data_IF_070291846094
#
_entry.id   IF_070291846094
#
_cell.length_a   1.000
_cell.length_b   1.000
_cell.length_c   1.000
_cell.angle_alpha   90.00
_cell.angle_beta   90.00
_cell.angle_gamma   90.00
#
_symmetry.space_group_name_H-M   'P 1'
#
loop_
_entity.id
_entity.type
_entity.pdbx_description
1 polymer ?
#
# COMPACT_ATOMS: atom_id res chain seq x y z
N UNK A 1 -52.90 -3.81 -34.64
CA UNK A 1 -51.52 -4.43 -33.78
C UNK A 1 -50.36 -3.54 -34.14
N UNK A 2 -50.41 -2.32 -33.60
CA UNK A 2 -48.97 -1.65 -34.06
C UNK A 2 -47.59 -2.20 -33.53
N UNK A 3 -46.74 -2.61 -34.52
CA UNK A 3 -46.10 -2.61 -33.73
C UNK A 3 -44.73 -2.17 -32.89
N UNK A 4 -44.59 -1.94 -31.84
CA UNK A 4 -43.80 -1.05 -30.99
C UNK A 4 -42.14 -1.29 -31.44
N UNK A 5 -42.17 -0.34 -32.25
CA UNK A 5 -40.20 -0.46 -32.81
C UNK A 5 -39.84 -0.74 -31.22
N UNK A 6 -39.12 -1.67 -30.77
CA UNK A 6 -38.23 -1.35 -29.62
C UNK A 6 -36.97 -0.94 -29.75
N UNK A 7 -37.02 0.44 -29.58
CA UNK A 7 -35.62 1.22 -30.13
C UNK A 7 -34.90 0.67 -28.85
N UNK A 8 -33.43 0.40 -29.55
CA UNK A 8 -32.71 -0.40 -28.75
C UNK A 8 -31.47 0.62 -28.96
N UNK A 9 -30.30 0.79 -28.17
CA UNK A 9 -29.72 1.38 -28.09
C UNK A 9 -28.41 0.41 -27.74
N UNK A 10 -26.93 0.87 -28.46
CA UNK A 10 -25.84 -0.70 -28.72
C UNK A 10 -24.91 0.87 -27.76
N UNK A 11 -24.32 -0.06 -26.98
CA UNK A 11 -23.15 1.08 -25.75
C UNK A 11 -22.05 0.09 -25.60
N UNK A 12 -21.02 0.77 -24.86
CA UNK A 12 -19.94 -0.08 -24.63
C UNK A 12 -19.52 0.04 -23.54
N UNK A 13 -19.38 -1.33 -22.73
CA UNK A 13 -18.92 -1.14 -21.11
C UNK A 13 -18.17 -2.30 -20.95
N UNK A 14 -17.33 -1.32 -20.46
CA UNK A 14 -15.59 -1.94 -19.99
C UNK A 14 -14.93 -2.45 -21.39
N UNK A 15 -15.62 -2.09 -22.29
CA UNK A 15 -14.74 -2.91 -23.51
C UNK A 15 -16.07 -3.96 -24.27
N UNK A 16 -16.71 -4.29 -24.05
CA UNK A 16 -17.64 -4.91 -24.60
C UNK A 16 -18.98 -4.69 -24.88
N UNK A 17 -19.59 -4.89 -25.81
CA UNK A 17 -20.42 -3.80 -26.92
C UNK A 17 -21.86 -4.59 -26.32
N UNK A 18 -22.81 -4.21 -25.88
CA UNK A 18 -23.92 -4.19 -25.60
C UNK A 18 -25.29 -3.69 -26.04
N UNK A 19 -26.32 -4.39 -26.34
CA UNK A 19 -27.27 -3.79 -26.50
C UNK A 19 -28.23 -3.45 -25.69
N UNK A 20 -29.15 -2.61 -25.11
CA UNK A 20 -30.03 -2.22 -23.79
C UNK A 20 -31.61 -1.60 -25.32
N UNK A 21 -32.84 -2.19 -23.93
CA UNK A 21 -33.79 -1.99 -24.63
C UNK A 21 -33.97 -0.39 -24.69
N UNK A 22 -34.75 0.08 -25.07
CA UNK A 22 -35.10 1.70 -24.64
C UNK A 22 -35.72 1.52 -23.15
N UNK A 23 -35.55 2.50 -22.31
CA UNK A 23 -36.51 2.89 -21.03
C UNK A 23 -38.16 2.77 -20.90
N UNK A 24 -38.45 2.42 -20.25
CA UNK A 24 -39.98 1.70 -20.06
C UNK A 24 -41.18 2.56 -20.98
N UNK A 25 -40.69 4.12 -21.11
CA UNK A 25 -41.77 5.57 -21.17
C UNK A 25 -40.69 5.81 -22.79
N UNK A 26 -40.29 4.72 -23.54
CA UNK A 26 -39.14 5.36 -25.15
C UNK A 26 -38.42 5.93 -24.79
N UNK A 27 -37.86 6.61 -23.74
CA UNK A 27 -36.76 7.20 -24.00
C UNK A 27 -34.89 6.51 -23.54
N UNK A 28 -34.12 7.06 -23.92
CA UNK A 28 -33.00 6.04 -23.46
C UNK A 28 -32.79 5.27 -22.20
N UNK A 29 -32.09 4.28 -22.72
CA UNK A 29 -32.30 3.79 -21.02
C UNK A 29 -31.13 4.64 -19.93
N UNK A 30 -31.60 4.34 -18.98
CA UNK A 30 -30.55 4.86 -17.55
C UNK A 30 -29.26 4.06 -17.21
N UNK A 31 -28.73 4.60 -16.44
CA UNK A 31 -27.75 4.05 -15.89
C UNK A 31 -28.24 2.54 -14.83
N UNK A 32 -29.45 2.97 -14.42
CA UNK A 32 -30.21 1.65 -13.42
C UNK A 32 -30.53 0.86 -14.21
N UNK A 33 -31.16 1.21 -15.55
CA UNK A 33 -31.42 0.16 -16.41
C UNK A 33 -30.59 -0.57 -16.81
N UNK A 34 -29.17 -0.16 -17.15
CA UNK A 34 -27.74 -1.26 -17.69
C UNK A 34 -27.77 -1.74 -16.41
N UNK A 35 -27.77 -1.45 -15.46
CA UNK A 35 -27.24 -2.02 -13.99
C UNK A 35 -28.20 -3.46 -13.67
N UNK A 36 -30.06 -2.87 -13.97
CA UNK A 36 -30.57 -4.55 -13.60
C UNK A 36 -30.44 -5.19 -15.20
N UNK A 37 -30.37 -5.05 -16.22
CA UNK A 37 -29.85 -5.89 -17.21
C UNK A 37 -28.80 -6.75 -16.92
N UNK A 38 -27.68 -5.93 -16.17
CA UNK A 38 -26.30 -7.08 -15.48
C UNK A 38 -26.42 -7.76 -14.52
N UNK A 39 -27.87 -7.79 -14.06
CA UNK A 39 -27.75 -8.62 -12.49
C UNK A 39 -27.31 -7.71 -11.57
N UNK A 40 -26.50 -6.50 -11.29
CA UNK A 40 -25.65 -5.42 -10.23
C UNK A 40 -26.69 -4.38 -9.54
N UNK A 41 -27.72 -4.70 -9.56
CA UNK A 41 -28.67 -3.39 -8.93
C UNK A 41 -28.37 -3.41 -7.41
N UNK A 42 -28.21 -4.62 -6.73
CA UNK A 42 -28.19 -4.70 -5.03
C UNK A 42 -26.48 -4.71 -4.53
N UNK A 43 -25.81 -4.49 -6.08
CA UNK A 43 -23.94 -4.54 -5.52
C UNK A 43 -24.08 -3.60 -4.40
N UNK A 44 -23.35 -3.79 -3.65
CA UNK A 44 -22.99 -2.45 -3.24
C UNK A 44 -21.30 -2.30 -3.53
N UNK A 45 -20.51 -1.14 -3.50
CA UNK A 45 -19.30 -1.06 -3.56
C UNK A 45 -19.39 -1.01 -5.78
N UNK A 46 -19.95 -0.26 -6.24
CA UNK A 46 -19.62 -0.68 -7.54
C UNK A 46 -19.85 1.34 -7.82
N UNK A 47 -18.90 1.92 -8.84
CA UNK A 47 -18.51 3.11 -9.63
C UNK A 47 -18.90 2.71 -11.00
N UNK A 48 -19.96 3.95 -11.27
CA UNK A 48 -19.94 3.75 -12.95
C UNK A 48 -19.90 5.26 -13.42
N UNK A 49 -18.94 5.23 -14.63
CA UNK A 49 -18.27 6.73 -15.22
C UNK A 49 -19.00 6.64 -16.76
N UNK A 50 -19.84 7.08 -17.00
CA UNK A 50 -20.13 7.53 -18.43
C UNK A 50 -19.55 8.13 -19.62
N UNK A 51 -19.17 8.12 -20.46
CA UNK A 51 -17.90 8.94 -21.26
C UNK A 51 -16.70 9.44 -20.77
N UNK A 52 -16.31 9.12 -19.46
CA UNK A 52 -15.32 9.53 -18.50
C UNK A 52 -15.56 10.11 -17.68
N UNK A 53 -17.25 10.30 -17.19
CA UNK A 53 -17.56 11.38 -16.34
C UNK A 53 -18.40 10.18 -15.71
N UNK A 54 -17.85 10.18 -14.00
CA UNK A 54 -18.11 9.49 -12.77
C UNK A 54 -19.40 9.85 -12.92
N UNK A 55 -20.73 8.95 -12.43
CA UNK A 55 -22.08 9.21 -12.35
C UNK A 55 -22.06 8.89 -10.49
N UNK A 56 -22.77 9.68 -10.02
CA UNK A 56 -22.80 9.41 -8.44
C UNK A 56 -24.23 8.43 -8.50
N UNK A 57 -24.20 7.54 -7.29
CA UNK A 57 -25.67 6.43 -7.52
C UNK A 57 -26.59 7.23 -7.34
N UNK A 58 -26.87 7.92 -6.48
CA UNK A 58 -28.37 8.91 -7.05
C UNK A 58 -28.75 9.03 -7.72
N UNK A 59 -27.89 9.25 -9.05
CA UNK A 59 -28.55 10.24 -10.38
C UNK A 59 -28.09 8.64 -11.25
N UNK A 60 -28.51 7.21 -10.75
CA UNK A 60 -28.72 6.18 -11.62
C UNK A 60 -29.81 6.71 -12.54
N UNK A 61 -30.82 6.52 -11.64
CA UNK A 61 -31.87 6.50 -12.32
C UNK A 61 -32.78 7.36 -13.28
N UNK A 62 -31.75 8.55 -13.63
CA UNK A 62 -32.04 9.18 -14.62
C UNK A 62 -31.16 9.78 -15.79
N UNK A 63 -29.49 8.98 -15.33
CA UNK A 63 -28.90 9.41 -16.54
C UNK A 63 -28.80 8.35 -17.52
N UNK A 64 -29.11 9.22 -18.67
CA UNK A 64 -29.26 8.53 -19.93
C UNK A 64 -28.14 7.88 -20.41
N UNK A 65 -28.01 7.09 -21.04
CA UNK A 65 -26.84 5.94 -22.06
C UNK A 65 -27.48 6.54 -23.37
N UNK A 66 -27.26 7.30 -24.25
CA UNK A 66 -27.47 7.23 -25.43
C UNK A 66 -26.58 5.88 -26.26
N UNK A 67 -27.10 6.39 -27.48
CA UNK A 67 -26.51 5.43 -28.59
C UNK A 67 -25.48 5.84 -28.59
N UNK A 68 -24.23 4.79 -28.79
CA UNK A 68 -22.87 4.64 -28.80
C UNK A 68 -21.99 5.27 -27.25
N UNK A 69 -22.77 5.38 -25.97
CA UNK A 69 -22.43 5.40 -24.75
C UNK A 69 -20.88 4.67 -24.32
N UNK A 70 -20.12 5.49 -23.92
CA UNK A 70 -19.17 4.28 -23.42
C UNK A 70 -19.34 4.18 -21.90
N UNK A 71 -19.18 3.13 -21.32
CA UNK A 71 -19.66 2.75 -19.89
C UNK A 71 -18.42 2.06 -19.24
N UNK A 72 -18.04 2.72 -17.95
CA UNK A 72 -17.07 1.61 -17.09
C UNK A 72 -17.98 1.54 -15.82
N UNK A 73 -17.74 0.15 -15.79
CA UNK A 73 -18.46 0.04 -14.16
C UNK A 73 -16.86 -0.84 -13.68
N UNK A 74 -16.64 -0.41 -12.21
CA UNK A 74 -15.78 -0.64 -11.45
C UNK A 74 -16.03 -1.30 -10.53
N UNK A 75 -15.30 -1.86 -9.50
CA UNK A 75 -15.45 -2.33 -8.06
C UNK A 75 -13.28 -2.44 -7.87
N UNK A 76 -13.90 -2.31 -6.17
CA UNK A 76 -12.68 -2.83 -5.55
C UNK A 76 -12.44 -4.30 -5.93
N UNK A 77 -10.55 -4.10 -5.94
CA UNK A 77 -10.14 -5.61 -6.25
C UNK A 77 -8.56 -5.57 -5.48
N UNK A 78 -8.35 -6.49 -4.81
CA UNK A 78 -6.87 -7.02 -4.78
C UNK A 78 -5.94 -6.17 -5.39
N UNK A 79 -5.05 -5.76 -5.14
CA UNK A 79 -4.06 -4.57 -5.70
C UNK A 79 -2.90 -5.44 -6.70
N UNK A 80 -2.23 -5.21 -7.55
CA UNK A 80 -1.01 -5.04 -8.69
C UNK A 80 -1.13 -5.94 -9.97
N UNK A 81 -0.45 -5.47 -10.85
CA UNK A 81 -0.63 -5.92 -11.82
C UNK A 81 0.11 -7.49 -11.98
N UNK A 82 -0.39 -8.48 -12.86
CA UNK A 82 -0.30 -9.74 -13.05
C UNK A 82 1.53 -9.53 -13.69
N UNK A 83 2.19 -10.01 -12.93
CA UNK A 83 3.71 -10.55 -13.32
C UNK A 83 3.97 -11.83 -13.52
N UNK A 84 4.52 -12.84 -14.34
CA UNK A 84 4.35 -14.38 -14.78
C UNK A 84 5.06 -14.66 -13.26
N UNK A 85 4.07 -15.68 -12.79
CA UNK A 85 4.73 -16.66 -11.42
C UNK A 85 5.94 -17.22 -11.78
N UNK A 86 7.00 -17.46 -10.73
CA UNK A 86 7.70 -18.46 -11.03
C UNK A 86 7.48 -19.35 -9.72
N UNK A 87 7.16 -20.65 -9.78
CA UNK A 87 6.81 -21.45 -8.52
C UNK A 87 8.31 -22.07 -8.60
N UNK A 88 8.41 -22.12 -6.84
CA UNK A 88 9.68 -22.55 -5.79
C UNK A 88 9.27 -23.29 -5.34
N UNK A 89 9.59 -24.62 -4.72
CA UNK A 89 9.11 -25.22 -3.36
C UNK A 89 9.80 -25.14 -1.86
N UNK A 90 8.60 -25.36 -1.04
CA UNK A 90 9.12 -24.76 0.28
C UNK A 90 9.40 -25.78 1.34
N UNK A 91 10.42 -25.53 2.38
CA UNK A 91 10.48 -26.45 3.07
C UNK A 91 10.45 -26.13 4.65
N UNK A 92 9.91 -27.17 5.31
CA UNK A 92 9.70 -26.96 6.63
C UNK A 92 10.49 -26.79 8.14
N UNK A 93 10.12 -26.06 8.96
CA UNK A 93 10.33 -26.13 10.82
C UNK A 93 11.41 -25.95 11.48
N UNK A 94 11.41 -25.11 12.76
CA UNK A 94 12.35 -24.40 13.87
C UNK A 94 11.76 -25.61 14.83
N UNK A 95 12.78 -25.28 16.23
CA UNK A 95 12.20 -24.93 17.16
C UNK A 95 12.90 -23.54 18.30
N UNK A 96 12.62 -22.73 18.69
CA UNK A 96 12.06 -22.16 19.96
C UNK A 96 13.41 -22.35 21.33
N UNK A 97 12.97 -20.96 21.71
CA UNK A 97 13.83 -20.64 23.51
C UNK A 97 13.19 -19.66 24.29
N UNK A 98 13.71 -20.44 25.60
CA UNK A 98 12.82 -19.13 26.78
C UNK A 98 12.97 -18.35 27.29
N UNK A 99 12.59 -17.04 27.68
CA UNK A 99 12.64 -16.34 29.59
C UNK A 99 12.65 -15.26 29.49
N UNK A 100 11.93 -14.41 30.21
CA UNK A 100 12.34 -13.15 30.20
C UNK A 100 12.89 -12.61 31.80
N UNK A 101 13.60 -11.73 32.37
CA UNK A 101 12.78 -10.29 33.03
C UNK A 101 13.96 -9.39 33.49
N UNK A 102 13.83 -8.21 33.25
CA UNK A 102 13.30 -7.17 34.19
C UNK A 102 12.70 -5.90 33.46
N UNK A 103 12.04 -5.45 34.21
CA UNK A 103 11.38 -3.86 34.45
C UNK A 103 11.04 -3.07 33.20
N UNK A 104 10.06 -3.37 32.52
CA UNK A 104 9.82 -3.15 31.24
C UNK A 104 8.42 -1.83 31.42
N UNK A 105 8.87 -0.38 31.05
CA UNK A 105 8.00 0.13 30.22
C UNK A 105 7.41 -0.68 29.39
N UNK A 106 6.41 -1.47 29.03
CA UNK A 106 5.93 -2.23 27.77
C UNK A 106 5.50 -0.72 26.99
N UNK A 107 6.30 -0.72 25.95
CA UNK A 107 6.00 0.21 24.70
C UNK A 107 3.97 -0.46 24.01
N UNK A 108 3.02 0.82 24.78
CA UNK A 108 1.67 0.83 24.10
C UNK A 108 1.42 1.69 23.14
N UNK A 109 1.49 1.02 21.77
CA UNK A 109 0.99 2.12 20.65
C UNK A 109 -0.17 2.61 20.53
N UNK A 110 -1.14 2.41 21.65
CA UNK A 110 -2.14 3.41 21.69
C UNK A 110 -1.38 4.37 22.52
N UNK A 111 -0.53 5.10 22.96
CA UNK A 111 0.06 5.98 23.38
C UNK A 111 1.18 6.81 22.54
N UNK A 112 1.19 6.52 21.58
CA UNK A 112 2.32 6.81 20.50
C UNK A 112 1.15 6.68 19.24
N UNK A 113 -0.52 7.29 18.66
CA UNK A 113 -0.67 6.65 17.65
C UNK A 113 -0.08 7.71 16.21
N UNK A 114 -0.02 7.05 15.35
CA UNK A 114 -0.14 7.80 14.03
C UNK A 114 -1.12 8.50 13.75
N UNK A 115 -0.96 9.77 13.19
CA UNK A 115 -2.37 10.51 12.97
C UNK A 115 -2.22 11.34 11.54
N UNK A 116 -3.42 10.77 10.67
CA UNK A 116 -3.41 11.52 9.40
C UNK A 116 -4.15 11.68 9.41
N UNK A 117 -4.47 13.32 8.67
CA UNK A 117 -5.65 14.25 8.30
C UNK A 117 -6.39 13.99 9.84
N UNK A 118 -5.91 14.06 10.83
CA UNK A 118 -7.32 13.69 11.89
C UNK A 118 -7.40 12.64 12.74
N UNK A 119 -7.14 11.43 11.62
CA UNK A 119 -7.23 10.01 12.14
C UNK A 119 -6.47 9.38 12.65
N UNK A 120 -6.51 9.03 13.99
CA UNK A 120 -5.51 8.43 14.55
C UNK A 120 -5.76 6.40 14.24
N UNK A 121 -3.99 6.01 14.50
CA UNK A 121 -3.87 4.61 13.80
C UNK A 121 -2.70 4.29 15.07
N UNK A 122 -3.15 3.16 15.80
CA UNK A 122 -1.77 2.34 16.57
C UNK A 122 -1.01 1.84 15.81
N UNK A 123 -1.49 1.14 14.53
CA UNK A 123 -0.39 0.44 13.37
C UNK A 123 0.25 1.00 12.65
N UNK A 124 1.47 1.75 12.66
CA UNK A 124 2.35 2.19 11.36
C UNK A 124 2.87 0.99 10.31
N UNK A 125 2.25 0.30 10.30
CA UNK A 125 2.38 -0.88 9.11
C UNK A 125 1.20 -0.48 8.12
N UNK A 126 1.13 -0.42 7.09
CA UNK A 126 0.04 -0.56 6.27
C UNK A 126 0.62 -1.69 5.01
N UNK A 127 -0.79 -2.15 4.53
CA UNK A 127 -0.78 -3.51 3.89
C UNK A 127 -1.30 -3.68 2.86
N UNK A 128 -0.83 -4.06 1.52
CA UNK A 128 -1.32 -4.25 0.40
C UNK A 128 -2.03 -5.31 -0.18
N UNK A 129 -3.60 -5.42 -0.75
CA UNK A 129 -3.85 -6.78 -0.82
C UNK A 129 -3.85 -7.33 -2.06
N UNK A 130 -2.42 -6.81 -2.89
CA UNK A 130 -2.50 -7.76 -4.16
C UNK A 130 -1.07 -8.46 -4.46
N UNK A 131 -1.19 -9.43 -4.71
CA UNK A 131 -0.09 -10.53 -5.17
C UNK A 131 -0.22 -11.61 -4.31
N UNK A 132 -1.37 -11.91 -3.86
CA UNK A 132 -1.20 -12.88 -2.69
C UNK A 132 -1.70 -14.32 -3.75
N UNK A 133 -1.59 -15.64 -3.42
CA UNK A 133 -1.55 -16.89 -4.24
C UNK A 133 -3.25 -16.94 -3.88
N UNK A 134 -3.33 -16.47 -3.08
CA UNK A 134 -5.56 -16.87 -2.57
C UNK A 134 -5.81 -15.92 -1.69
N UNK A 135 -7.09 -15.72 -1.67
CA UNK A 135 -7.97 -15.08 -0.47
C UNK A 135 -7.52 -15.32 1.08
N UNK A 136 -7.84 -16.29 1.36
CA UNK A 136 -7.54 -16.75 2.42
C UNK A 136 -5.85 -16.73 2.97
N UNK A 137 -4.90 -16.79 2.89
CA UNK A 137 -3.73 -16.47 2.54
C UNK A 137 -3.25 -14.84 3.22
N UNK A 138 -4.00 -13.90 1.99
CA UNK A 138 -4.46 -12.75 2.18
C UNK A 138 -4.86 -12.37 3.57
N UNK A 139 -5.78 -12.75 3.80
CA UNK A 139 -7.05 -12.35 4.99
C UNK A 139 -5.70 -12.53 6.25
N UNK A 140 -5.12 -14.23 6.55
CA UNK A 140 -4.51 -14.46 7.60
C UNK A 140 -3.08 -13.60 7.52
N UNK A 141 -2.47 -12.81 6.52
CA UNK A 141 -1.41 -12.05 6.52
C UNK A 141 -2.18 -10.43 6.90
N UNK A 142 -2.86 -10.08 6.73
CA UNK A 142 -3.77 -8.78 7.26
C UNK A 142 -3.80 -8.92 8.88
N UNK A 143 -4.11 -10.20 9.03
CA UNK A 143 -4.43 -10.22 10.84
C UNK A 143 -3.52 -10.32 11.04
N UNK A 144 -2.50 -11.17 10.99
CA UNK A 144 -1.15 -11.09 11.95
C UNK A 144 -0.17 -9.58 11.64
N UNK A 145 -0.50 -9.11 10.20
CA UNK A 145 0.41 -7.31 10.71
C UNK A 145 -0.30 -6.57 11.25
N UNK A 146 -1.13 -6.93 11.77
CA UNK A 146 -2.21 -6.29 12.94
C UNK A 146 -2.50 -4.71 12.16
N UNK A 147 -2.32 -4.80 10.85
CA UNK A 147 -2.70 -3.34 9.99
C UNK A 147 -3.83 -2.95 10.58
N UNK A 148 -4.06 -1.42 10.53
CA UNK A 148 -5.48 -0.70 10.23
C UNK A 148 -5.93 -0.29 9.11
N UNK A 149 -5.03 -0.38 7.91
CA UNK A 149 -5.19 0.54 6.72
C UNK A 149 -4.49 -0.41 5.49
N UNK A 150 -5.44 -0.45 4.82
CA UNK A 150 -5.33 -1.57 3.61
C UNK A 150 -5.80 -1.00 2.31
N UNK A 151 -4.47 -0.98 1.39
CA UNK A 151 -4.85 -0.66 0.15
C UNK A 151 -5.46 -1.44 -1.12
N UNK A 152 -5.94 -0.73 -1.48
CA UNK A 152 -7.31 -1.29 -2.54
C UNK A 152 -7.08 -0.72 -4.27
N UNK A 153 -7.39 -1.64 -4.94
CA UNK A 153 -7.11 -0.72 -6.50
C UNK A 153 -8.06 -1.25 -6.78
N UNK A 154 -8.81 0.31 -7.75
CA UNK A 154 -9.99 0.02 -8.47
C UNK A 154 -9.52 -0.65 -9.80
N UNK A 155 -10.41 -1.50 -10.31
CA UNK A 155 -10.50 -2.18 -11.49
C UNK A 155 -12.09 -2.17 -12.33
N UNK A 156 -11.99 -2.34 -13.62
CA UNK A 156 -12.78 -2.63 -14.21
C UNK A 156 -13.84 -3.84 -14.27
N UNK A 157 -15.19 -4.21 -13.68
CA UNK A 157 -16.04 -5.40 -13.52
C UNK A 157 -15.57 -6.32 -14.60
N UNK A 158 -15.14 -7.57 -14.40
CA UNK A 158 -15.52 -8.96 -15.18
C UNK A 158 -17.06 -9.19 -15.49
N UNK A 159 -18.11 -8.81 -16.84
CA UNK A 159 -18.94 -8.76 -16.80
C UNK A 159 -19.26 -10.25 -17.20
N UNK A 160 -18.14 -10.83 -17.39
CA UNK A 160 -18.77 -12.52 -17.93
C UNK A 160 -18.40 -13.13 -16.44
N UNK A 161 -17.95 -12.81 -14.95
CA UNK A 161 -17.57 -13.28 -13.56
C UNK A 161 -17.83 -11.87 -12.84
N UNK A 162 -19.36 -11.62 -12.77
CA UNK A 162 -19.46 -10.84 -11.80
C UNK A 162 -18.91 -10.80 -10.07
N UNK A 163 -18.83 -12.10 -10.24
CA UNK A 163 -19.07 -12.67 -8.62
C UNK A 163 -17.48 -12.62 -8.44
N UNK A 164 -16.28 -12.58 -9.15
CA UNK A 164 -14.83 -13.22 -8.97
C UNK A 164 -14.46 -11.71 -8.27
N UNK A 165 -13.59 -11.82 -7.33
CA UNK A 165 -12.05 -11.36 -6.83
C UNK A 165 -12.98 -9.76 -6.33
N UNK A 166 -14.44 -9.92 -5.75
CA UNK A 166 -14.78 -8.70 -4.95
C UNK A 166 -14.31 -8.71 -3.48
N UNK A 167 -13.12 -7.79 -3.20
CA UNK A 167 -12.10 -7.81 -1.94
C UNK A 167 -12.96 -7.17 -0.60
N UNK A 168 -14.11 -6.73 -0.91
CA UNK A 168 -14.48 -6.34 0.37
C UNK A 168 -15.48 -7.74 0.98
N UNK A 169 -16.17 -8.49 0.02
CA UNK A 169 -16.27 -10.08 0.74
C UNK A 169 -15.61 -10.42 2.09
N UNK A 170 -13.87 -10.19 1.48
CA UNK A 170 -12.92 -10.65 2.39
C UNK A 170 -12.05 -9.56 3.58
N UNK A 171 -12.33 -8.29 3.56
CA UNK A 171 -11.58 -7.43 3.69
C UNK A 171 -12.78 -6.63 5.24
N UNK A 172 -13.04 -7.07 6.80
CA UNK A 172 -13.97 -5.98 7.22
C UNK A 172 -13.41 -4.23 7.57
N UNK A 173 -14.48 -3.92 6.68
CA UNK A 173 -14.38 -2.65 6.99
C UNK A 173 -15.04 -1.62 7.85
N UNK A 174 -15.28 -2.07 8.94
CA UNK A 174 -15.03 -2.08 10.21
C UNK A 174 -14.02 -2.23 11.36
N UNK A 175 -12.93 -2.62 10.63
CA UNK A 175 -11.28 -3.48 11.53
C UNK A 175 -10.68 -2.75 10.67
N UNK A 176 -11.05 -2.08 9.57
CA UNK A 176 -9.62 -1.66 8.44
C UNK A 176 -10.05 -0.60 7.50
N UNK A 177 -9.31 0.85 7.84
CA UNK A 177 -9.41 1.45 7.01
C UNK A 177 -9.13 1.55 5.55
N UNK A 178 -10.03 1.91 4.85
CA UNK A 178 -9.77 1.23 3.11
C UNK A 178 -8.72 2.51 2.61
N UNK A 179 -7.75 2.25 1.68
CA UNK A 179 -6.53 3.32 1.20
C UNK A 179 -7.00 2.68 -0.48
N UNK A 180 -8.07 3.09 -1.13
CA UNK A 180 -7.85 2.78 -2.48
C UNK A 180 -6.58 3.47 -2.96
N UNK A 181 -6.34 3.07 -4.30
CA UNK A 181 -4.88 3.96 -5.41
C UNK A 181 -5.32 3.69 -6.42
N UNK A 182 -4.85 4.73 -7.52
CA UNK A 182 -4.63 5.37 -8.62
C UNK A 182 -3.79 4.11 -9.16
N UNK A 183 -3.59 3.06 -9.18
CA UNK A 183 -2.69 2.00 -9.86
C UNK A 183 -3.31 2.05 -11.11
N UNK A 184 -2.20 2.12 -11.82
CA UNK A 184 -2.57 1.86 -13.53
C UNK A 184 -2.66 3.09 -13.79
N UNK A 185 -3.08 4.37 -13.49
CA UNK A 185 -2.71 5.65 -14.10
C UNK A 185 -1.32 6.02 -14.60
N UNK A 186 -1.47 6.68 -15.72
CA UNK A 186 0.43 7.28 -16.06
C UNK A 186 -0.33 8.96 -16.76
N UNK A 187 -1.26 9.18 -16.27
CA UNK A 187 -1.36 10.74 -16.05
C UNK A 187 -2.42 10.76 -15.29
N UNK A 188 -2.42 12.53 -15.05
CA UNK A 188 -3.08 13.44 -13.77
C UNK A 188 -4.61 12.76 -13.86
N UNK A 189 -5.33 12.83 -15.24
CA UNK A 189 -6.29 12.75 -15.33
C UNK A 189 -6.92 11.50 -15.15
N UNK A 190 -6.50 10.85 -15.50
CA UNK A 190 -6.61 9.17 -15.19
C UNK A 190 -6.67 8.82 -13.80
N UNK A 191 -5.77 9.55 -13.13
CA UNK A 191 -5.41 9.17 -11.22
C UNK A 191 -7.18 9.92 -10.74
N UNK A 192 -7.25 11.12 -11.53
CA UNK A 192 -8.27 12.15 -10.94
C UNK A 192 -9.44 11.03 -10.94
N UNK A 193 -9.50 10.50 -12.40
CA UNK A 193 -10.14 10.40 -13.01
C UNK A 193 -10.84 8.46 -11.53
N UNK A 194 -9.91 8.18 -11.95
CA UNK A 194 -9.95 6.85 -10.36
C UNK A 194 -10.31 6.75 -9.23
N UNK A 195 -9.72 8.30 -8.79
CA UNK A 195 -9.52 8.38 -7.53
C UNK A 195 -11.35 8.97 -7.26
N UNK A 196 -12.17 9.73 -8.09
CA UNK A 196 -13.77 9.75 -8.04
C UNK A 196 -14.27 8.33 -8.49
N UNK A 197 -13.80 7.50 -8.99
CA UNK A 197 -14.45 6.44 -9.20
C UNK A 197 -14.01 5.63 -7.67
N UNK A 198 -13.35 5.46 -7.13
CA UNK A 198 -12.87 4.87 -5.87
C UNK A 198 -13.72 5.65 -4.63
N UNK A 199 -13.55 6.56 -4.79
CA UNK A 199 -14.78 7.33 -3.89
C UNK A 199 -16.26 7.58 -3.54
N UNK A 200 -16.81 7.21 -5.19
CA UNK A 200 -18.02 6.46 -5.32
C UNK A 200 -18.24 5.09 -5.03
N UNK A 201 -17.39 4.47 -5.45
CA UNK A 201 -17.40 2.59 -4.97
C UNK A 201 -16.97 2.42 -3.25
N UNK A 202 -16.98 3.40 -2.76
CA UNK A 202 -16.15 2.98 -1.35
C UNK A 202 -16.74 3.81 -0.30
N UNK A 203 -16.93 5.05 -1.03
CA UNK A 203 -17.54 5.75 0.24
C UNK A 203 -16.60 6.85 0.96
N UNK A 204 -15.35 6.49 0.64
CA UNK A 204 -14.48 7.12 1.29
C UNK A 204 -13.19 8.29 0.50
N UNK A 205 -13.27 9.41 1.00
CA UNK A 205 -12.30 10.32 0.71
C UNK A 205 -10.68 10.69 0.50
N UNK A 206 -9.97 9.11 1.34
CA UNK A 206 -8.40 8.85 1.46
C UNK A 206 -8.40 8.24 -0.30
N UNK A 207 -7.05 8.29 -0.42
CA UNK A 207 -6.85 8.17 -1.89
C UNK A 207 -4.68 8.17 -1.78
N UNK A 208 -4.35 6.63 -2.23
CA UNK A 208 -3.21 6.72 -2.26
C UNK A 208 -2.94 7.01 -3.77
N UNK A 209 -2.71 8.36 -4.09
CA UNK A 209 -2.17 8.68 -5.55
C UNK A 209 -0.73 8.43 -5.88
N UNK A 210 -1.03 7.34 -7.06
CA UNK A 210 -0.09 6.66 -8.00
C UNK A 210 -0.56 7.33 -9.53
N UNK A 211 0.39 7.88 -9.62
CA UNK A 211 0.87 8.10 -11.26
C UNK A 211 2.15 7.75 -11.91
N UNK A 212 2.05 6.86 -12.88
CA UNK A 212 3.79 5.85 -13.16
C UNK A 212 4.26 6.85 -14.35
N UNK A 213 5.20 7.46 -14.19
CA UNK A 213 5.87 7.81 -15.45
C UNK A 213 6.39 6.59 -16.46
N UNK A 214 7.13 5.51 -15.99
CA UNK A 214 7.72 4.34 -16.43
C UNK A 214 7.49 3.11 -16.24
N UNK A 215 6.37 2.57 -17.05
CA UNK A 215 5.89 1.47 -16.72
C UNK A 215 6.76 -0.04 -16.47
N UNK A 216 8.06 0.30 -17.00
CA UNK A 216 9.21 -0.68 -16.70
C UNK A 216 9.64 -0.75 -14.87
N UNK A 217 10.15 0.78 -14.96
CA UNK A 217 10.41 0.31 -13.33
C UNK A 217 9.41 1.01 -12.18
N UNK A 218 7.89 1.43 -12.62
CA UNK A 218 7.00 1.65 -12.03
C UNK A 218 7.59 3.04 -11.18
N UNK A 219 8.36 3.56 -11.23
CA UNK A 219 8.97 4.64 -10.78
C UNK A 219 7.39 6.21 -11.26
N UNK A 220 7.41 7.01 -10.38
CA UNK A 220 6.31 8.31 -10.43
C UNK A 220 6.35 8.68 -11.41
N UNK A 221 5.52 9.39 -12.28
CA UNK A 221 5.65 11.11 -13.09
C UNK A 221 5.64 11.42 -11.73
N UNK A 222 6.47 12.81 -11.38
CA UNK A 222 6.43 13.53 -10.22
C UNK A 222 5.56 14.65 -10.29
N UNK A 223 5.33 15.15 -11.84
CA UNK A 223 4.53 16.15 -12.46
C UNK A 223 2.85 16.29 -12.41
N UNK A 224 3.25 14.86 -12.64
CA UNK A 224 1.28 14.34 -12.84
C UNK A 224 1.10 14.55 -11.74
N UNK A 225 1.88 13.78 -10.89
CA UNK A 225 1.53 13.52 -9.00
C UNK A 225 1.36 15.13 -8.51
N UNK A 226 2.39 15.60 -9.17
CA UNK A 226 1.92 16.92 -8.28
C UNK A 226 0.34 17.75 -9.04
N UNK A 227 0.40 17.57 -9.96
CA UNK A 227 -1.19 18.32 -10.30
C UNK A 227 -2.22 17.61 -9.86
N UNK A 228 -2.26 16.12 -10.01
CA UNK A 228 -3.43 15.54 -9.84
C UNK A 228 -3.62 15.50 -8.29
N UNK A 229 -2.72 15.44 -7.33
CA UNK A 229 -2.59 16.23 -5.72
C UNK A 229 -3.17 17.48 -5.49
N UNK A 230 -3.42 18.69 -6.30
CA UNK A 230 -3.83 20.24 -6.09
C UNK A 230 -5.41 19.84 -6.57
N UNK A 231 -5.74 18.91 -7.55
CA UNK A 231 -6.70 18.76 -8.09
C UNK A 231 -7.85 17.73 -7.12
N UNK A 232 -7.13 17.00 -6.51
CA UNK A 232 -7.63 16.09 -5.39
C UNK A 232 -8.01 16.51 -4.07
N UNK A 233 -7.33 17.65 -3.78
CA UNK A 233 -7.16 18.21 -2.98
C UNK A 233 -8.42 19.28 -2.24
N UNK A 234 -8.59 20.14 -3.59
CA UNK A 234 -9.25 21.06 -4.15
C UNK A 234 -10.55 20.35 -4.33
N UNK A 235 -10.79 18.89 -4.79
CA UNK A 235 -12.25 18.32 -4.73
C UNK A 235 -12.14 17.80 -2.85
N UNK A 236 -11.68 17.90 -1.76
CA UNK A 236 -11.79 17.02 -1.01
C UNK A 236 -11.68 16.02 -0.68
N UNK A 237 -10.53 15.67 -1.11
CA UNK A 237 -9.82 14.33 -0.78
C UNK A 237 -8.80 14.30 0.37
N UNK A 238 -8.49 13.51 0.46
CA UNK A 238 -7.27 13.31 1.87
C UNK A 238 -5.99 12.51 0.67
N UNK A 239 -5.07 12.98 0.23
CA UNK A 239 -4.52 12.40 -0.96
C UNK A 239 -3.05 12.07 -0.05
N UNK A 240 -2.96 10.80 -0.42
CA UNK A 240 -1.33 10.50 0.40
C UNK A 240 -0.62 10.16 -1.39
N UNK A 241 0.50 10.81 -1.69
CA UNK A 241 0.81 10.92 -2.83
C UNK A 241 2.33 9.84 -3.08
N UNK A 242 2.57 8.52 -3.68
CA UNK A 242 3.59 7.68 -3.86
C UNK A 242 4.57 9.01 -4.99
N UNK A 243 5.70 8.86 -3.86
CA UNK A 243 7.07 9.46 -5.01
C UNK A 243 8.43 8.93 -4.64
N UNK A 244 9.26 9.87 -4.71
CA UNK A 244 10.82 9.85 -4.94
C UNK A 244 11.07 10.29 -3.76
N UNK A 245 11.95 10.32 -3.13
CA UNK A 245 13.14 10.55 -1.85
C UNK A 245 13.65 11.90 -2.44
N UNK A 246 12.93 12.46 -3.64
CA UNK A 246 13.22 14.21 -3.18
C UNK A 246 12.61 15.04 -2.45
N UNK A 247 13.63 15.68 -2.01
CA UNK A 247 13.41 16.62 -0.80
C UNK A 247 11.96 18.08 -1.66
N UNK A 248 12.49 18.42 -2.60
CA UNK A 248 11.86 19.32 -3.00
C UNK A 248 10.67 18.84 -3.80
N UNK A 249 10.23 17.98 -4.26
CA UNK A 249 9.16 17.44 -4.40
C UNK A 249 8.22 16.97 -3.62
N UNK A 250 8.60 16.69 -2.23
CA UNK A 250 8.21 16.15 -1.33
C UNK A 250 7.33 17.84 -0.11
N UNK A 251 8.32 18.50 -0.46
CA UNK A 251 7.64 19.86 0.12
C UNK A 251 6.54 20.59 -1.04
N UNK A 252 6.91 20.43 -2.33
CA UNK A 252 5.88 20.45 -3.38
C UNK A 252 4.16 19.92 -3.17
N UNK A 253 4.16 18.30 -2.44
CA UNK A 253 3.51 17.72 -2.50
C UNK A 253 2.19 18.06 -0.98
N UNK A 254 3.40 18.69 -0.18
CA UNK A 254 2.67 18.86 0.94
C UNK A 254 2.26 20.71 0.81
N UNK A 255 2.97 21.36 -0.09
CA UNK A 255 2.34 22.65 0.30
C UNK A 255 0.89 22.73 -1.04
N UNK A 256 0.69 21.61 -1.67
CA UNK A 256 -0.26 21.16 -2.78
C UNK A 256 -1.78 20.61 -1.67
N UNK A 257 -1.42 20.48 0.06
CA UNK A 257 -2.04 19.71 0.71
C UNK A 257 -2.02 18.29 0.97
N UNK A 258 -1.15 17.98 0.89
CA UNK A 258 -0.88 16.07 0.62
C UNK A 258 -0.94 15.87 2.06
N UNK A 259 -1.75 14.84 2.68
CA UNK A 259 -2.33 14.49 4.26
C UNK A 259 -0.96 13.65 4.85
N UNK A 260 -0.29 12.89 3.84
CA UNK A 260 1.17 12.82 4.00
C UNK A 260 1.80 12.39 2.47
N UNK A 261 3.15 12.50 2.91
CA UNK A 261 4.27 12.16 1.78
C UNK A 261 4.91 10.34 1.95
N UNK A 262 4.28 9.75 0.55
CA UNK A 262 5.19 8.08 0.28
C UNK A 262 6.16 8.11 -0.61
N UNK A 263 7.25 8.52 0.27
CA UNK A 263 8.84 8.28 -0.77
C UNK A 263 8.68 6.73 -0.97
N UNK A 264 9.64 6.48 -1.85
CA UNK A 264 10.15 5.19 -2.16
C UNK A 264 11.08 4.79 -1.68
N UNK A 265 11.12 3.80 -1.10
CA UNK A 265 12.60 2.96 -0.55
C UNK A 265 13.39 1.87 -1.46
N UNK A 266 12.55 1.45 -2.64
CA UNK A 266 13.18 1.50 -3.64
C UNK A 266 12.04 0.69 -4.79
N UNK A 267 12.34 0.57 -6.01
CA UNK A 267 11.25 0.72 -7.11
C UNK A 267 10.31 -0.82 -6.71
N UNK A 268 8.67 -0.32 -7.05
CA UNK A 268 8.51 -0.91 -6.48
C UNK A 268 8.13 -2.94 -6.87
N UNK A 269 7.95 -3.64 -5.86
CA UNK A 269 8.37 -5.36 -5.64
C UNK A 269 9.98 -5.50 -6.19
N UNK A 270 10.59 -4.77 -6.26
CA UNK A 270 12.21 -4.92 -6.01
C UNK A 270 12.87 -6.13 -5.16
N UNK A 271 12.34 -5.44 -4.11
CA UNK A 271 12.71 -5.96 -2.51
C UNK A 271 14.12 -5.33 -2.18
N UNK A 272 14.68 -4.65 -2.66
CA UNK A 272 15.83 -4.04 -2.30
C UNK A 272 16.06 -3.42 -1.24
N UNK A 273 15.26 -3.03 -0.43
CA UNK A 273 15.49 -2.06 0.40
C UNK A 273 15.38 -0.92 0.80
N UNK A 274 16.10 -0.12 1.32
CA UNK A 274 16.49 0.80 1.74
C UNK A 274 17.45 1.64 0.38
N UNK A 275 17.21 2.39 -1.03
CA UNK A 275 18.24 2.41 -1.41
C UNK A 275 18.77 3.87 -1.27
N UNK A 276 18.16 5.02 -1.03
CA UNK A 276 18.17 6.41 -0.54
C UNK A 276 18.18 6.73 0.94
N UNK A 277 18.33 6.02 1.63
CA UNK A 277 18.39 6.19 2.99
C UNK A 277 18.55 7.88 3.56
N UNK A 278 19.96 8.52 3.03
CA UNK A 278 20.07 9.76 3.20
C UNK A 278 19.01 10.88 2.80
N UNK A 279 18.32 10.57 1.62
CA UNK A 279 17.81 10.93 0.75
C UNK A 279 16.05 10.64 1.71
N UNK A 280 15.32 10.11 2.25
CA UNK A 280 14.60 9.55 3.20
C UNK A 280 14.36 10.54 4.47
N UNK A 281 15.90 10.17 5.49
CA UNK A 281 16.12 10.77 6.22
C UNK A 281 15.90 12.61 5.65
N UNK A 282 16.28 13.20 5.07
CA UNK A 282 16.50 14.58 4.92
C UNK A 282 14.69 14.92 4.60
N UNK A 283 13.90 13.91 4.05
CA UNK A 283 12.54 14.37 3.95
C UNK A 283 11.83 14.22 5.54
N UNK A 284 12.16 13.50 5.62
CA UNK A 284 11.71 12.84 7.17
C UNK A 284 11.89 14.49 8.44
N UNK A 285 13.14 15.30 8.00
CA UNK A 285 13.80 16.21 8.55
C UNK A 285 12.95 17.72 8.44
N UNK A 286 11.98 17.47 7.36
CA UNK A 286 12.11 18.77 6.49
C UNK A 286 10.33 18.87 6.31
N UNK A 287 9.83 17.64 6.40
CA UNK A 287 8.42 18.07 6.00
C UNK A 287 7.15 18.04 6.90
N UNK A 288 6.49 18.93 7.17
CA UNK A 288 5.46 18.87 8.61
C UNK A 288 4.65 17.87 8.61
N UNK A 289 4.20 17.44 7.31
CA UNK A 289 2.98 15.92 7.03
C UNK A 289 3.94 14.65 7.26
N UNK A 290 3.55 13.72 7.82
CA UNK A 290 3.35 12.13 7.86
C UNK A 290 4.19 11.59 6.54
N UNK A 291 5.54 11.36 6.86
CA UNK A 291 6.05 10.54 6.17
C UNK A 291 6.08 8.97 5.99
N UNK A 292 5.58 8.34 5.00
CA UNK A 292 5.02 6.74 5.05
C UNK A 292 6.25 6.35 3.69
N UNK A 293 6.99 5.61 4.23
CA UNK A 293 7.90 5.07 3.25
C UNK A 293 7.64 3.68 2.73
N UNK A 294 7.30 4.22 1.31
CA UNK A 294 6.16 2.76 0.52
C UNK A 294 7.54 2.18 -0.36
N UNK A 295 7.33 1.24 -0.97
CA UNK A 295 7.57 0.44 -2.17
C UNK A 295 9.10 -0.01 -1.55
N UNK A 296 9.74 -1.20 -2.49
CA UNK A 296 11.18 -1.73 -2.47
C UNK A 296 11.16 -2.52 -1.07
N UNK A 297 10.74 -1.82 0.01
CA UNK A 297 11.04 -3.02 1.05
C UNK A 297 10.93 -4.48 0.79
N UNK A 298 12.25 -4.97 1.10
CA UNK A 298 12.10 -6.58 1.41
C UNK A 298 11.70 -7.50 2.58
N UNK A 299 12.39 -7.09 3.71
CA UNK A 299 12.66 -7.48 4.82
C UNK A 299 12.19 -6.87 6.05
N UNK A 300 11.84 -7.24 6.80
CA UNK A 300 11.68 -6.35 8.13
C UNK A 300 12.65 -5.67 9.18
N UNK A 301 13.59 -5.87 8.74
CA UNK A 301 14.84 -5.16 9.09
C UNK A 301 14.71 -3.80 7.60
N UNK A 302 14.17 -3.65 6.69
CA UNK A 302 14.01 -2.39 6.30
C UNK A 302 13.03 -1.66 6.41
N UNK A 303 12.35 -2.06 6.88
CA UNK A 303 11.05 -1.56 8.02
C UNK A 303 11.72 -0.95 8.97
N UNK A 304 11.99 -1.91 9.59
CA UNK A 304 12.54 -1.35 11.18
C UNK A 304 13.70 -0.10 10.37
N UNK A 305 14.34 -0.05 9.84
CA UNK A 305 15.53 0.86 9.33
C UNK A 305 14.96 2.38 8.83
N UNK A 306 13.86 2.40 8.41
CA UNK A 306 13.09 3.58 7.66
C UNK A 306 12.53 3.71 9.35
N UNK A 307 11.59 3.29 10.27
CA UNK A 307 11.09 3.90 11.23
C UNK A 307 12.14 4.56 12.21
N UNK A 308 13.42 3.81 12.79
CA UNK A 308 14.29 4.02 13.14
C UNK A 308 14.80 5.44 12.60
N UNK A 309 14.95 5.75 11.11
CA UNK A 309 15.05 7.20 10.56
C UNK A 309 13.96 8.58 11.40
N UNK A 310 13.02 7.97 11.66
CA UNK A 310 11.97 8.76 11.81
C UNK A 310 10.70 8.81 11.39
N UNK A 311 10.76 7.69 10.54
CA UNK A 311 9.21 7.40 9.19
C UNK A 311 8.32 7.36 10.49
N UNK A 312 7.14 7.82 9.64
CA UNK A 312 5.53 8.06 10.52
C UNK A 312 4.87 6.17 10.54
N UNK A 313 5.48 5.87 9.30
CA UNK A 313 4.35 4.34 9.12
C UNK A 313 5.66 3.86 7.61
N UNK A 314 5.07 3.02 7.68
CA UNK A 314 5.65 1.76 6.12
C UNK A 314 4.83 1.49 5.56
N UNK A 315 4.83 1.26 4.12
CA UNK A 315 3.39 0.53 2.99
C UNK A 315 4.26 -0.62 2.96
N UNK A 316 3.46 -1.61 3.29
CA UNK A 316 4.13 -2.98 2.18
C UNK A 316 3.15 -3.58 1.35
N UNK A 317 3.91 -4.32 0.55
CA UNK A 317 2.64 -5.09 -0.44
C UNK A 317 3.51 -6.52 -0.71
N UNK A 318 4.20 -6.20 -1.98
CA UNK A 318 5.23 -7.63 -2.18
C UNK A 318 5.97 -8.84 -1.93
N UNK A 319 6.51 -7.71 -0.68
CA UNK A 319 7.45 -8.63 0.37
C UNK A 319 6.63 -9.40 1.35
N UNK A 320 5.39 -9.44 1.80
CA UNK A 320 5.03 -10.23 2.37
C UNK A 320 3.75 -11.20 1.55
N UNK A 321 3.30 -10.79 0.37
CA UNK A 321 2.45 -11.12 -0.49
C UNK A 321 3.31 -12.58 -1.31
N UNK A 322 4.45 -11.99 -1.68
CA UNK A 322 5.43 -13.53 -2.84
C UNK A 322 6.20 -13.76 -1.61
N UNK A 323 6.25 -14.09 -0.03
CA UNK A 323 6.74 -14.31 0.86
C UNK A 323 6.81 -16.11 0.66
N UNK A 324 7.47 -16.76 1.19
CA UNK A 324 6.85 -18.54 1.01
C UNK A 324 5.90 -18.68 2.15
N UNK A 325 6.06 -17.88 2.89
CA UNK A 325 4.58 -17.98 4.52
C UNK A 325 4.70 -16.46 4.42
N UNK A 326 3.71 -15.74 4.02
CA UNK A 326 3.15 -14.11 3.97
C UNK A 326 2.94 -14.10 5.12
N UNK A 327 1.67 -15.11 6.17
CA UNK A 327 1.18 -14.86 6.97
C UNK A 327 2.38 -14.83 8.14
N UNK A 328 3.20 -15.13 8.30
CA UNK A 328 4.78 -15.23 8.52
C UNK A 328 5.20 -13.78 8.65
N UNK A 329 5.51 -13.62 7.41
CA UNK A 329 6.32 -12.76 6.81
C UNK A 329 5.70 -11.14 7.51
N UNK A 330 3.95 -10.86 6.81
CA UNK A 330 3.24 -9.93 7.61
C UNK A 330 3.83 -9.78 9.64
N UNK A 331 3.17 -10.86 10.73
CA UNK A 331 3.82 -10.40 11.66
C UNK A 331 5.17 -10.31 11.99
N UNK A 332 6.19 -10.85 10.96
CA UNK A 332 7.54 -10.35 11.36
C UNK A 332 7.90 -8.68 10.72
N UNK A 333 7.18 -8.19 9.66
CA UNK A 333 7.00 -6.58 9.69
C UNK A 333 6.46 -5.76 10.65
N UNK A 334 5.53 -6.48 11.17
CA UNK A 334 5.08 -5.51 12.65
C UNK A 334 5.89 -5.70 13.38
N UNK A 335 6.99 -6.80 13.80
CA UNK A 335 7.27 -6.74 14.45
C UNK A 335 8.54 -5.92 14.68
N UNK A 336 9.17 -5.54 13.37
CA UNK A 336 10.26 -4.93 12.73
C UNK A 336 9.76 -3.42 12.73
N UNK A 337 8.65 -2.77 12.70
CA UNK A 337 7.88 -1.71 12.74
C UNK A 337 7.97 -0.98 14.01
N UNK A 338 7.40 -2.27 14.78
CA UNK A 338 7.31 -1.61 16.33
C UNK A 338 8.78 -1.34 16.90
N UNK A 339 9.73 -2.50 16.58
CA UNK A 339 11.16 -2.52 16.77
C UNK A 339 11.56 -1.12 16.75
N UNK A 340 11.55 -0.61 15.42
CA UNK A 340 12.38 0.62 14.85
C UNK A 340 11.45 1.71 15.19
N UNK A 341 10.53 1.57 15.45
CA UNK A 341 9.63 2.94 16.10
C UNK A 341 10.34 2.87 18.04
N UNK A 342 10.49 1.72 18.39
CA UNK A 342 11.24 1.83 19.97
C UNK A 342 11.89 2.50 19.99
N UNK A 343 13.01 2.18 19.00
CA UNK A 343 14.16 2.38 18.89
C UNK A 343 14.18 4.19 18.89
N UNK A 344 13.52 4.43 17.71
CA UNK A 344 13.27 5.90 17.24
C UNK A 344 13.22 6.65 19.09
N UNK A 345 12.14 6.53 19.09
CA UNK A 345 11.71 6.55 21.03
C UNK A 345 12.55 6.88 22.15
N UNK A 346 13.86 5.46 21.71
CA UNK A 346 14.09 5.42 23.26
C UNK A 346 15.66 6.18 23.01
N UNK A 347 16.33 6.86 21.62
CA UNK A 347 16.82 7.31 21.57
C UNK A 347 18.41 6.51 21.17
N UNK A 348 18.40 6.39 20.12
CA UNK A 348 19.70 5.30 20.12
C UNK A 348 21.10 6.03 21.07
N UNK A 349 21.81 5.39 21.06
CA UNK A 349 23.28 5.87 21.60
C UNK A 349 23.93 6.87 20.16
N UNK A 350 25.18 7.60 20.15
CA UNK A 350 25.74 8.31 19.57
C UNK A 350 26.68 6.77 18.52
N UNK A 351 27.15 6.95 17.45
CA UNK A 351 27.75 5.88 16.85
C UNK A 351 29.33 6.45 17.17
N UNK A 352 30.15 5.36 17.49
CA UNK A 352 31.74 5.88 18.09
C UNK A 352 32.24 5.39 16.48
N UNK A 353 33.53 5.82 16.71
CA UNK A 353 34.35 5.35 15.62
C UNK A 353 35.47 4.55 16.29
N UNK A 354 35.87 4.64 17.41
CA UNK A 354 36.48 3.63 18.20
C UNK A 354 35.69 3.17 19.40
N UNK A 355 36.62 1.33 19.89
CA UNK A 355 35.84 0.75 20.83
C UNK A 355 36.06 1.10 22.45
N UNK A 356 34.86 1.31 22.86
CA UNK A 356 34.50 1.54 24.26
C UNK A 356 34.62 0.14 25.23
N UNK A 357 35.22 -0.06 25.82
CA UNK A 357 35.00 -1.38 26.80
C UNK A 357 33.96 -1.47 27.76
N UNK A 358 32.85 -2.47 27.48
CA UNK A 358 31.86 -2.77 28.28
C UNK A 358 32.26 -2.73 29.66
N UNK A 359 33.15 -3.60 29.91
CA UNK A 359 34.12 -3.65 31.36
C UNK A 359 34.99 -3.22 31.84
N UNK A 360 35.12 -3.13 33.01
CA UNK A 360 36.20 -2.44 33.48
C UNK A 360 37.86 -3.33 32.79
N UNK A 361 38.58 -2.10 32.95
CA UNK A 361 39.93 -2.63 32.45
C UNK A 361 41.04 -2.97 33.89
N UNK A 362 40.86 -2.79 34.78
CA UNK A 362 40.90 -3.14 36.23
C UNK A 362 40.79 -4.50 36.40
N UNK A 363 42.26 -5.27 36.82
CA UNK A 363 41.71 -6.83 37.30
C UNK A 363 41.87 -7.74 36.31
N UNK A 364 41.98 -7.04 34.83
CA UNK A 364 42.22 -8.30 33.96
C UNK A 364 42.99 -9.65 34.25
N UNK A 365 42.95 -10.54 34.74
CA UNK A 365 43.32 -11.79 34.79
C UNK A 365 44.67 -11.61 33.94
N UNK A 366 46.30 -11.94 34.38
CA UNK A 366 47.08 -12.26 33.40
C UNK A 366 47.11 -13.50 32.73
N UNK A 367 47.25 -14.06 31.59
CA UNK A 367 47.66 -14.80 31.46
C UNK A 367 49.34 -15.88 31.54
N UNK A 368 49.13 -17.18 32.49
CA UNK A 368 50.58 -17.58 32.63
C UNK A 368 51.08 -17.82 31.37
N UNK A 369 52.52 -17.38 31.42
CA UNK A 369 53.41 -17.11 30.03
C UNK A 369 53.77 -18.68 30.06
N UNK A 370 53.51 -18.62 28.63
CA UNK A 370 53.74 -20.27 28.49
C UNK A 370 54.99 -19.92 28.54
N UNK A 371 55.81 -21.06 29.35
CA UNK A 371 57.57 -20.87 29.48
C UNK A 371 58.37 -21.99 28.03
N UNK A 372 58.45 -20.25 27.60
CA UNK A 372 59.57 -20.71 26.03
C UNK A 372 60.49 -21.99 26.55
N UNK A 373 59.92 -23.09 25.75
CA UNK A 373 60.93 -24.08 26.03
C UNK A 373 62.36 -23.53 25.88
N UNK A 374 63.13 -23.23 26.37
CA UNK A 374 64.59 -23.20 25.93
C UNK A 374 65.26 -24.30 25.10
N UNK A 375 65.57 -23.65 23.85
CA UNK A 375 66.36 -24.83 23.14
C UNK A 375 67.19 -25.59 23.65
N UNK A 376 67.31 -26.33 23.55
CA UNK A 376 68.98 -27.53 23.77
C UNK A 376 69.39 -27.31 22.62
N UNK A 377 70.19 -26.43 22.94
CA UNK A 377 71.51 -25.78 21.86
C UNK A 377 72.77 -26.90 23.09
N UNK A 378 72.89 -27.61 22.49
CA UNK A 378 73.78 -28.61 23.24
C UNK A 378 74.84 -29.36 22.21
N UNK A 379 75.54 -28.59 21.47
CA UNK A 379 76.96 -28.86 20.10
C UNK A 379 78.03 -29.58 21.40
N UNK A 380 78.57 -30.56 20.35
CA UNK A 380 79.85 -31.25 20.51
C UNK A 380 79.24 -32.58 20.52
N UNK A 381 80.07 -33.24 19.84
CA UNK A 381 81.47 -33.56 19.21
C UNK A 381 81.43 -34.18 17.82
#
# INVERSE_FOLDING_TARGET
>A
MTSRTTHRVQIRVNGKDLTLDAGPSGGSPTVADLMRHLGLTERQAVAVAVNGQVVPRSRWGHWPLPDGARVQIVRPMAGGAESPAREEPVHPHDPARPGVSSHSQSYDPGHDPLVIAGRAFRSRLFVGTGKYRDTATMVAALERSGTEMVTVAIRAMNLDAPDGGDILAHVDTRRYHLLPNTAGATTADQAVAIAHLAREALGTPWIKLEVIGDPRTLLPDLQATLEATRRLVRDGFVVLPYCTSDLITCLRLEDAGAAAVMPLAAPIGTGQGMLDWAGIRRVIERVSVPVVVDAGLGVPSDAAMAMELGASAVLVNTAIARAQNPPLMAEAFKWGVLAGRQAFLAGRMPPQNEASPSSPTEGVPFAPLAARRAGSGGGGA
#
